data_IF_239218708788
#
_entry.id   IF_239218708788
#
_cell.length_a   1.000
_cell.length_b   1.000
_cell.length_c   1.000
_cell.angle_alpha   90.00
_cell.angle_beta   90.00
_cell.angle_gamma   90.00
#
_symmetry.space_group_name_H-M   'P 1'
#
loop_
_entity.id
_entity.type
_entity.pdbx_description
1 polymer ?
#
# COMPACT_ATOMS: atom_id res chain seq x y z
N UNK A 1 -21.10 23.79 7.86
CA UNK A 1 -21.50 23.35 6.42
C UNK A 1 -21.57 21.51 6.73
N UNK A 2 -22.38 20.91 5.84
CA UNK A 2 -22.51 19.29 5.98
C UNK A 2 -20.88 19.15 5.02
N UNK A 3 -20.46 17.76 5.64
CA UNK A 3 -19.40 17.09 5.26
C UNK A 3 -19.41 16.56 4.38
N UNK A 4 -18.76 16.46 2.63
CA UNK A 4 -18.79 16.18 1.55
C UNK A 4 -19.20 14.74 1.66
N UNK A 5 -19.75 14.09 0.90
CA UNK A 5 -20.19 12.81 0.54
C UNK A 5 -19.07 11.72 -0.24
N UNK A 6 -18.46 12.59 -0.34
CA UNK A 6 -17.19 12.22 -0.96
C UNK A 6 -15.90 12.85 -1.17
N UNK A 7 -14.77 12.80 -1.14
CA UNK A 7 -13.45 13.43 -0.98
C UNK A 7 -12.56 12.56 -2.09
N UNK A 8 -11.77 13.45 -2.80
CA UNK A 8 -9.92 13.52 -3.33
C UNK A 8 -9.16 13.32 -2.70
N UNK A 9 -8.50 12.02 -2.56
CA UNK A 9 -7.29 12.19 -1.41
C UNK A 9 -6.13 11.87 -2.60
N UNK A 10 -5.04 12.30 -2.51
CA UNK A 10 -3.94 12.58 -2.80
C UNK A 10 -2.80 11.20 -2.35
N UNK A 11 -2.54 10.48 -3.68
CA UNK A 11 -1.47 9.46 -3.24
C UNK A 11 -0.31 9.87 -2.79
N UNK A 12 -0.27 11.14 -2.84
CA UNK A 12 1.61 12.04 -1.94
C UNK A 12 1.25 12.06 -0.76
N UNK A 13 1.32 11.22 0.50
CA UNK A 13 1.12 12.45 1.76
C UNK A 13 2.39 13.29 1.69
N UNK A 14 2.08 14.17 2.78
CA UNK A 14 3.67 14.89 3.60
C UNK A 14 4.01 14.42 4.87
N UNK A 15 5.24 14.32 4.78
CA UNK A 15 6.60 13.97 5.70
C UNK A 15 6.33 15.33 6.79
N UNK A 16 6.39 15.14 7.95
CA UNK A 16 6.89 16.45 8.82
C UNK A 16 7.97 17.51 8.25
N UNK A 17 7.88 18.73 8.70
CA UNK A 17 8.50 19.61 8.33
C UNK A 17 9.44 19.51 9.55
N UNK A 18 10.94 19.33 9.50
CA UNK A 18 11.69 19.85 10.94
C UNK A 18 10.80 21.25 12.21
N UNK A 19 10.35 21.42 12.57
CA UNK A 19 10.13 21.99 13.39
C UNK A 19 8.08 21.88 13.86
N UNK A 20 8.27 22.68 14.97
CA UNK A 20 6.78 22.59 16.07
C UNK A 20 5.72 22.86 15.12
N UNK A 21 4.76 21.89 14.71
CA UNK A 21 3.74 22.04 13.87
C UNK A 21 2.71 22.30 14.28
N UNK A 22 2.48 23.11 15.37
CA UNK A 22 1.49 23.49 16.66
C UNK A 22 0.07 23.04 16.49
N UNK A 23 0.18 21.59 16.73
CA UNK A 23 -1.02 20.75 16.46
C UNK A 23 -1.18 19.84 17.60
N UNK A 24 -2.31 19.34 18.24
CA UNK A 24 -2.26 18.95 19.92
C UNK A 24 -1.46 17.37 19.67
N UNK A 25 -0.73 16.98 20.27
CA UNK A 25 0.04 15.86 21.12
C UNK A 25 -0.69 14.59 21.05
N UNK A 26 -0.08 13.78 20.06
CA UNK A 26 -0.69 12.04 19.99
C UNK A 26 -1.29 11.76 18.78
N UNK A 27 -1.29 12.60 17.75
CA UNK A 27 -1.99 12.44 16.25
C UNK A 27 -1.06 11.64 15.67
N UNK A 28 -1.45 9.95 14.94
CA UNK A 28 -0.99 9.87 13.68
C UNK A 28 -0.47 10.48 12.31
N UNK A 29 -1.70 11.50 12.17
CA UNK A 29 -1.87 12.13 11.05
C UNK A 29 -2.36 13.52 11.54
N UNK A 30 -3.22 14.54 10.34
CA UNK A 30 -3.51 15.42 10.52
C UNK A 30 -4.26 15.38 8.79
N UNK A 31 -5.74 15.44 8.39
CA UNK A 31 -6.20 15.76 7.36
C UNK A 31 -7.52 16.72 7.47
N UNK A 32 -7.21 17.90 6.62
CA UNK A 32 -8.13 18.58 6.10
C UNK A 32 -9.01 18.22 5.13
N UNK A 33 -10.21 18.42 5.14
CA UNK A 33 -11.01 17.70 4.15
C UNK A 33 -11.70 18.86 3.66
N UNK A 34 -11.02 18.83 1.85
CA UNK A 34 -11.32 19.71 1.01
C UNK A 34 -12.85 19.23 0.25
N UNK A 35 -13.35 20.11 -0.08
CA UNK A 35 -14.92 20.01 -0.78
C UNK A 35 -14.66 19.86 -2.08
N UNK A 36 -14.75 18.13 -2.83
CA UNK A 36 -14.60 18.32 -4.38
C UNK A 36 -14.75 19.27 -5.31
N UNK A 37 -13.96 19.74 -6.07
CA UNK A 37 -13.22 18.71 -6.39
C UNK A 37 -12.05 18.88 -6.15
N UNK A 38 -11.61 19.39 -5.37
CA UNK A 38 -10.33 19.92 -4.28
C UNK A 38 -9.57 18.53 -3.80
N UNK A 39 -8.38 18.59 -4.17
CA UNK A 39 -7.65 17.49 -3.82
C UNK A 39 -7.23 17.52 -1.87
N UNK A 40 -7.21 16.28 -1.24
CA UNK A 40 -7.02 16.35 0.34
C UNK A 40 -5.88 16.01 0.30
N UNK A 41 -5.12 16.50 1.02
CA UNK A 41 -3.64 15.80 1.19
C UNK A 41 -3.47 15.05 2.89
N UNK A 42 -2.91 13.98 3.08
CA UNK A 42 -2.42 13.55 4.03
C UNK A 42 -1.23 14.00 4.85
N UNK A 43 -1.35 14.64 5.44
CA UNK A 43 0.02 15.09 6.69
C UNK A 43 0.24 14.42 7.85
N UNK A 44 0.97 13.12 7.86
CA UNK A 44 1.86 12.78 8.57
C UNK A 44 2.17 13.10 9.66
N UNK A 45 2.64 12.72 11.12
CA UNK A 45 3.28 13.16 12.25
C UNK A 45 4.79 12.49 12.10
N UNK A 46 5.91 12.92 12.79
CA UNK A 46 7.16 12.14 13.51
C UNK A 46 6.93 10.54 13.76
N UNK A 47 5.76 10.50 14.62
CA UNK A 47 5.66 9.17 15.09
C UNK A 47 5.13 7.96 14.23
N UNK A 48 4.27 8.41 12.67
CA UNK A 48 4.22 7.58 12.03
C UNK A 48 5.15 7.28 10.89
N UNK A 49 5.70 8.69 10.61
CA UNK A 49 6.41 8.99 9.57
C UNK A 49 8.18 9.39 10.09
N UNK A 50 9.13 8.99 9.59
CA UNK A 50 10.82 9.86 9.95
C UNK A 50 11.09 11.58 9.47
N UNK A 51 11.07 11.79 10.07
CA UNK A 51 11.72 13.45 9.83
C UNK A 51 12.88 13.23 8.33
N UNK A 52 13.86 12.60 8.61
CA UNK A 52 14.72 12.38 7.81
C UNK A 52 14.80 10.95 7.35
N UNK A 53 14.07 10.39 6.07
CA UNK A 53 14.33 9.22 5.64
C UNK A 53 15.75 8.51 5.11
N UNK A 54 16.13 7.26 5.18
CA UNK A 54 16.96 6.55 4.74
C UNK A 54 17.88 7.28 3.22
N UNK A 55 18.93 7.89 3.12
CA UNK A 55 18.95 8.27 1.65
C UNK A 55 19.26 7.03 0.98
N UNK A 56 19.89 5.63 0.84
CA UNK A 56 19.70 4.73 -0.04
C UNK A 56 18.07 3.97 -0.24
N UNK A 57 17.16 4.33 0.52
CA UNK A 57 15.66 3.79 0.69
C UNK A 57 15.38 4.11 -0.81
N UNK A 58 14.28 3.41 -1.54
CA UNK A 58 13.39 3.17 -2.91
C UNK A 58 12.66 4.08 -3.06
N UNK A 59 11.46 4.72 -1.31
CA UNK A 59 10.61 5.89 -1.36
C UNK A 59 10.94 6.64 -0.39
N UNK A 60 11.18 8.22 -0.76
CA UNK A 60 11.54 9.19 -0.37
C UNK A 60 10.39 9.92 0.57
N UNK A 61 8.83 9.73 0.57
CA UNK A 61 7.82 10.31 0.86
C UNK A 61 7.07 9.38 0.91
N UNK A 62 6.03 9.55 2.13
CA UNK A 62 4.78 8.35 2.31
C UNK A 62 4.01 8.79 1.41
N UNK A 63 2.93 7.42 1.30
CA UNK A 63 2.41 7.33 -0.09
C UNK A 63 1.00 6.78 0.37
N UNK A 64 -0.04 6.99 -0.24
CA UNK A 64 -1.46 6.41 0.57
C UNK A 64 -1.60 5.30 -0.58
N UNK A 65 -1.35 3.84 0.25
CA UNK A 65 -1.37 2.90 -0.71
C UNK A 65 -3.08 2.29 -1.26
N UNK A 66 -3.98 2.20 -0.23
CA UNK A 66 -5.20 1.91 -0.32
C UNK A 66 -6.06 2.49 1.01
N UNK A 67 -7.32 2.81 0.84
CA UNK A 67 -8.41 3.05 1.82
C UNK A 67 -9.79 2.26 1.88
N UNK A 68 -10.42 2.12 3.12
CA UNK A 68 -11.72 1.46 3.55
C UNK A 68 -12.42 2.68 3.77
N UNK A 69 -13.89 2.64 3.10
CA UNK A 69 -14.96 2.64 3.60
C UNK A 69 -15.53 3.71 4.87
N UNK A 70 -14.48 2.82 6.32
CA UNK A 70 -14.95 2.39 7.61
C UNK A 70 -13.53 4.11 7.82
N UNK A 71 -12.91 4.60 6.99
CA UNK A 71 -11.84 5.79 7.13
C UNK A 71 -10.49 5.19 7.33
N UNK A 72 -10.34 3.48 7.47
CA UNK A 72 -8.83 2.96 7.29
C UNK A 72 -8.28 3.94 6.27
N UNK A 73 -6.62 4.29 6.47
CA UNK A 73 -5.79 4.61 5.51
C UNK A 73 -4.62 3.76 5.60
N UNK A 74 -3.99 2.83 4.41
CA UNK A 74 -2.86 2.18 4.69
C UNK A 74 -2.03 3.28 3.80
N UNK A 75 -0.84 3.48 4.36
CA UNK A 75 0.29 3.99 4.31
C UNK A 75 1.51 3.74 4.09
N UNK A 76 1.94 3.43 3.28
CA UNK A 76 3.69 3.23 2.85
C UNK A 76 4.21 4.84 3.64
N UNK A 77 5.05 4.45 4.36
CA UNK A 77 6.31 5.35 4.60
C UNK A 77 8.22 5.17 4.63
N UNK A 78 9.00 6.24 4.54
CA UNK A 78 10.23 5.53 3.98
C UNK A 78 10.60 4.81 5.53
N UNK A 79 11.78 4.36 5.46
CA UNK A 79 12.54 4.08 6.75
C UNK A 79 13.29 5.50 7.12
N UNK A 80 13.72 5.17 8.65
CA UNK A 80 14.19 5.77 9.46
C UNK A 80 15.51 5.63 8.61
N UNK A 81 16.87 6.35 9.02
CA UNK A 81 18.05 6.36 8.89
C UNK A 81 18.44 5.07 9.33
N UNK A 82 18.53 4.02 8.64
CA UNK A 82 19.76 3.01 9.35
C UNK A 82 21.06 3.21 9.61
N UNK A 83 21.46 2.10 10.33
CA UNK A 83 22.84 2.27 10.52
C UNK A 83 23.82 1.63 9.35
N UNK A 84 24.99 2.62 9.20
CA UNK A 84 25.61 2.88 7.79
C UNK A 84 25.82 1.04 7.05
N UNK A 85 24.97 0.79 6.09
CA UNK A 85 25.61 -0.81 5.67
C UNK A 85 26.62 0.09 4.63
N UNK A 86 27.31 -0.48 4.53
CA UNK A 86 28.89 0.24 3.80
C UNK A 86 28.98 -0.54 2.39
N UNK A 87 28.25 -2.02 2.57
CA UNK A 87 27.77 -2.65 1.28
C UNK A 87 29.33 -3.12 0.59
N UNK A 88 29.22 -3.88 -0.59
CA UNK A 88 30.13 -4.50 -1.01
C UNK A 88 30.67 -3.71 -2.25
N UNK A 89 31.91 -3.43 -2.43
CA UNK A 89 32.10 -2.74 -3.88
C UNK A 89 32.34 -3.73 -4.99
N UNK A 90 31.59 -3.52 -6.06
CA UNK A 90 31.88 -4.40 -7.13
C UNK A 90 32.84 -3.52 -8.11
N UNK A 91 34.17 -4.28 -9.11
CA UNK A 91 34.35 -3.41 -10.09
C UNK A 91 33.95 -4.71 -11.44
N UNK A 92 33.22 -3.46 -12.26
CA UNK A 92 33.54 -4.81 -13.91
C UNK A 92 34.10 -4.03 -14.67
N UNK A 93 34.91 -4.76 -16.00
CA UNK A 93 35.44 -4.43 -16.83
C UNK A 93 34.43 -4.46 -17.97
N UNK A 94 33.90 -3.41 -18.53
CA UNK A 94 33.34 -3.86 -20.35
C UNK A 94 34.11 -4.34 -21.31
N UNK A 95 33.69 -4.54 -22.50
CA UNK A 95 34.09 -5.62 -23.33
C UNK A 95 35.01 -4.29 -24.37
N UNK A 96 35.18 -2.77 -24.03
CA UNK A 96 36.08 -1.91 -24.08
C UNK A 96 36.71 -1.53 -23.61
N UNK A 97 37.00 -2.09 -22.28
CA UNK A 97 38.25 -1.91 -21.23
C UNK A 97 37.72 -0.96 -20.40
N UNK A 98 36.55 -0.09 -20.15
CA UNK A 98 35.99 0.83 -19.05
C UNK A 98 35.68 0.20 -18.15
N UNK A 99 36.71 -0.18 -16.67
CA UNK A 99 36.10 -0.11 -15.76
C UNK A 99 35.25 0.77 -14.95
N UNK A 100 33.81 -0.03 -13.82
CA UNK A 100 32.97 0.67 -13.37
C UNK A 100 33.48 0.09 -11.90
N UNK A 101 33.32 0.95 -11.02
CA UNK A 101 32.35 0.48 -9.59
C UNK A 101 31.18 0.99 -9.15
N UNK A 102 30.55 -0.34 -8.56
CA UNK A 102 29.34 -0.11 -7.86
C UNK A 102 29.59 -0.75 -6.38
N UNK A 103 28.82 -0.01 -5.47
CA UNK A 103 28.45 -0.32 -4.34
C UNK A 103 27.26 -1.06 -4.10
N UNK A 104 27.16 -2.04 -3.66
CA UNK A 104 26.02 -3.37 -3.71
C UNK A 104 25.63 -3.08 -1.98
N UNK A 105 24.73 -2.47 -1.80
CA UNK A 105 24.33 -2.76 -0.06
C UNK A 105 22.67 -3.05 0.04
N UNK A 106 22.02 -3.40 1.18
CA UNK A 106 21.16 -3.45 1.39
C UNK A 106 20.36 -2.37 1.16
N UNK A 107 19.08 -2.20 0.68
CA UNK A 107 18.22 -1.06 0.21
C UNK A 107 17.16 -1.53 1.67
N UNK A 108 17.26 -0.27 1.80
CA UNK A 108 16.21 -0.19 3.41
C UNK A 108 14.71 -0.29 2.72
N UNK A 109 14.00 -1.31 3.60
CA UNK A 109 12.98 -1.48 2.71
C UNK A 109 12.13 -0.51 3.86
N UNK A 110 10.65 -0.43 2.83
CA UNK A 110 9.67 1.09 3.91
C UNK A 110 9.21 0.24 5.13
N UNK A 111 7.84 1.39 5.67
CA UNK A 111 7.13 0.87 6.98
C UNK A 111 5.98 1.09 6.05
N UNK A 112 4.83 0.16 6.53
CA UNK A 112 3.86 0.20 6.46
C UNK A 112 2.86 0.64 7.80
N UNK A 113 1.57 1.67 7.42
CA UNK A 113 0.89 2.04 8.73
C UNK A 113 -0.16 2.32 8.32
N UNK A 114 -1.11 1.40 9.36
CA UNK A 114 -2.50 1.74 9.09
C UNK A 114 -3.47 3.11 10.23
N UNK A 115 -4.10 4.15 9.48
CA UNK A 115 -3.97 5.09 10.28
C UNK A 115 -5.88 4.82 10.04
N UNK A 116 -6.43 4.87 11.11
CA UNK A 116 -8.18 4.63 11.51
C UNK A 116 -8.41 6.39 11.83
N UNK A 117 -9.22 6.77 11.19
CA UNK A 117 -10.09 7.97 10.86
C UNK A 117 -11.40 8.21 11.61
N UNK A 118 -11.88 6.81 11.74
CA UNK A 118 -13.33 6.67 12.46
C UNK A 118 -13.00 6.86 13.81
N UNK A 119 -12.47 7.38 14.63
CA UNK A 119 -11.94 7.67 16.12
C UNK A 119 -12.68 9.24 16.27
N UNK A 120 -13.50 9.20 17.02
CA UNK A 120 -14.11 10.57 17.36
C UNK A 120 -12.93 11.09 18.06
N UNK A 121 -11.99 10.86 19.01
CA UNK A 121 -10.81 11.83 19.30
C UNK A 121 -10.34 12.11 18.17
N UNK A 122 -10.15 13.48 17.98
CA UNK A 122 -9.57 14.03 16.92
C UNK A 122 -7.78 13.61 16.71
N UNK A 123 -7.16 12.64 17.05
CA UNK A 123 -6.15 11.73 17.11
C UNK A 123 -5.94 10.36 16.08
N UNK A 124 -5.68 10.59 15.14
CA UNK A 124 -5.84 9.44 14.60
C UNK A 124 -4.96 8.25 14.81
N UNK A 125 -5.50 6.97 15.30
CA UNK A 125 -3.86 6.27 15.61
C UNK A 125 -3.53 5.87 14.75
N UNK A 126 -2.46 5.12 14.98
CA UNK A 126 -1.04 4.37 13.80
C UNK A 126 -0.53 3.01 14.14
N UNK A 127 -1.26 2.50 13.67
CA UNK A 127 -0.79 0.63 13.60
C UNK A 127 0.29 0.51 12.91
N UNK A 128 1.19 0.04 13.44
CA UNK A 128 2.52 -0.37 12.24
C UNK A 128 2.26 -1.93 11.76
N UNK A 129 2.14 -1.59 10.87
CA UNK A 129 2.09 -2.86 9.94
C UNK A 129 3.84 -3.50 9.65
N UNK A 130 4.08 -5.01 10.52
CA UNK A 130 5.26 -5.24 10.15
C UNK A 130 5.55 -5.75 8.78
N UNK A 131 6.82 -5.78 8.54
CA UNK A 131 6.80 -6.72 7.08
C UNK A 131 7.14 -7.85 7.65
N UNK A 132 6.71 -9.43 7.05
CA UNK A 132 7.06 -10.15 7.36
C UNK A 132 8.69 -11.08 6.45
N UNK A 133 9.54 -10.29 7.30
CA UNK A 133 10.77 -10.96 6.69
C UNK A 133 11.14 -10.42 5.22
N UNK A 134 10.67 -9.38 4.50
CA UNK A 134 10.66 -8.85 3.23
C UNK A 134 9.91 -9.55 2.46
N UNK A 135 8.82 -10.30 2.52
CA UNK A 135 8.02 -11.35 1.52
C UNK A 135 6.54 -10.11 1.01
N UNK A 136 6.76 -9.11 1.74
CA UNK A 136 5.98 -7.98 0.59
C UNK A 136 6.74 -7.56 -1.01
N UNK A 137 5.81 -8.20 -1.95
CA UNK A 137 6.92 -7.96 -3.05
C UNK A 137 6.28 -6.47 -3.89
N UNK A 138 5.76 -6.53 -4.13
CA UNK A 138 5.10 -5.42 -5.06
C UNK A 138 4.86 -4.08 -4.20
N UNK A 139 4.12 -4.12 -2.85
CA UNK A 139 3.81 -3.09 -2.14
C UNK A 139 1.84 -2.76 -2.60
N UNK A 140 1.44 -4.21 -3.18
CA UNK A 140 0.37 -4.10 -3.56
C UNK A 140 -0.58 -4.66 -2.62
N UNK A 141 -0.96 -3.29 -1.56
CA UNK A 141 -1.71 -3.80 -0.91
C UNK A 141 -2.70 -3.57 -0.20
N UNK A 142 -4.14 -4.34 0.07
CA UNK A 142 -5.14 -3.59 0.30
C UNK A 142 -5.24 -3.88 1.64
N UNK A 143 -6.18 -2.23 2.30
CA UNK A 143 -6.91 -2.45 3.52
C UNK A 143 -8.82 -2.27 3.57
N UNK A 144 -8.73 -3.73 4.62
CA UNK A 144 -10.18 -3.51 4.77
C UNK A 144 -10.51 -3.69 6.00
N UNK A 145 -11.49 -3.19 6.62
CA UNK A 145 -12.17 -2.98 8.12
C UNK A 145 -13.02 -4.59 8.35
N UNK A 146 -12.31 -5.06 9.29
CA UNK A 146 -13.30 -6.45 10.03
C UNK A 146 -14.82 -5.94 9.98
N UNK A 147 -15.36 -7.31 9.52
CA UNK A 147 -16.93 -7.12 9.85
C UNK A 147 -17.10 -7.07 11.68
N UNK A 148 -18.31 -6.65 11.90
CA UNK A 148 -18.78 -6.53 13.18
C UNK A 148 -18.26 -5.39 13.78
N UNK A 149 -17.31 -4.33 13.26
CA UNK A 149 -17.00 -3.59 13.89
C UNK A 149 -15.78 -3.44 14.89
N UNK A 150 -15.60 -2.17 15.84
CA UNK A 150 -14.06 -1.84 16.84
C UNK A 150 -12.91 -1.94 16.09
N UNK A 151 -12.72 -1.14 15.34
CA UNK A 151 -11.21 -0.51 14.46
C UNK A 151 -9.90 -1.86 13.92
N UNK A 152 -10.99 -2.96 14.16
CA UNK A 152 -10.07 -4.00 13.72
C UNK A 152 -10.12 -4.10 12.00
N UNK A 153 -8.61 -4.56 11.52
CA UNK A 153 -8.63 -4.88 9.99
C UNK A 153 -7.93 -5.29 9.70
N UNK A 154 -7.72 -5.96 8.60
CA UNK A 154 -6.97 -6.68 7.93
C UNK A 154 -6.18 -5.95 6.40
N UNK A 155 -4.42 -6.74 6.27
CA UNK A 155 -3.68 -5.96 5.59
C UNK A 155 -3.95 -7.29 4.42
N UNK A 156 -3.77 -7.11 3.25
CA UNK A 156 -3.55 -8.41 2.47
C UNK A 156 -2.98 -7.77 1.22
N UNK A 157 -2.27 -8.40 0.87
CA UNK A 157 -1.43 -8.62 -0.31
C UNK A 157 -1.60 -9.74 -1.32
N UNK A 158 -1.99 -9.58 -2.62
CA UNK A 158 -2.31 -11.02 -3.49
C UNK A 158 -1.00 -11.35 -4.09
N UNK A 159 -0.32 -12.53 -4.15
CA UNK A 159 0.93 -12.50 -4.55
C UNK A 159 0.59 -14.06 -5.64
N UNK A 160 1.12 -13.96 -6.66
CA UNK A 160 1.13 -14.81 -8.05
C UNK A 160 2.22 -14.78 -8.89
N UNK A 161 2.39 -15.50 -9.69
CA UNK A 161 3.07 -16.12 -10.62
C UNK A 161 2.28 -16.17 -11.94
N UNK A 162 2.79 -15.22 -13.12
CA UNK A 162 1.83 -15.28 -14.59
C UNK A 162 1.83 -16.57 -14.75
N UNK A 163 0.89 -16.95 -14.87
CA UNK A 163 0.23 -17.85 -15.95
C UNK A 163 0.53 -19.75 -14.70
N UNK A 164 0.71 -18.63 -13.34
CA UNK A 164 0.40 -20.52 -12.46
C UNK A 164 -0.75 -20.36 -12.18
N UNK A 165 -1.48 -21.43 -11.78
CA UNK A 165 -3.02 -21.56 -10.89
C UNK A 165 -2.93 -21.69 -9.87
N UNK A 166 -1.92 -21.25 -9.03
CA UNK A 166 -2.27 -20.90 -7.40
C UNK A 166 -1.61 -19.61 -6.80
N UNK A 167 -2.14 -18.82 -6.47
CA UNK A 167 -1.66 -17.93 -5.45
C UNK A 167 -1.97 -18.05 -4.39
N UNK A 168 -0.70 -17.05 -3.49
CA UNK A 168 -0.79 -16.91 -2.29
C UNK A 168 -1.86 -15.34 -1.37
N UNK A 169 -2.71 -15.24 -0.92
CA UNK A 169 -3.08 -14.07 -0.59
C UNK A 169 -1.87 -13.85 1.43
N UNK A 170 -1.42 -12.90 1.62
CA UNK A 170 -0.59 -12.66 2.46
C UNK A 170 -1.44 -11.75 3.50
N UNK A 171 -2.20 -12.12 4.22
CA UNK A 171 -2.35 -11.67 5.31
C UNK A 171 -2.18 -11.35 7.23
N UNK A 172 -1.88 -9.87 6.65
CA UNK A 172 -1.89 -9.10 8.50
C UNK A 172 -3.36 -9.25 9.04
N UNK A 173 -3.30 -9.51 10.52
CA UNK A 173 -4.36 -9.29 11.15
C UNK A 173 -4.11 -8.45 12.08
N UNK A 174 -4.75 -7.44 12.26
CA UNK A 174 -4.34 -6.29 13.42
C UNK A 174 -4.86 -6.94 14.93
N UNK A 175 -5.84 -8.03 14.89
CA UNK A 175 -6.78 -8.62 15.97
C UNK A 175 -5.25 -9.29 16.65
N UNK A 176 -4.37 -10.41 15.58
CA UNK A 176 -3.47 -11.44 15.59
C UNK A 176 -1.89 -10.62 16.11
N UNK A 177 -1.40 -9.19 15.38
CA UNK A 177 -0.70 -8.56 15.70
C UNK A 177 0.25 -9.98 14.47
N UNK A 178 -0.30 -10.60 13.28
CA UNK A 178 0.79 -11.84 12.76
C UNK A 178 0.05 -11.70 11.39
N UNK A 179 1.44 -12.56 10.54
CA UNK A 179 0.95 -12.75 8.89
C UNK A 179 0.52 -14.38 9.19
N UNK A 180 -0.66 -14.53 8.14
CA UNK A 180 -0.84 -15.49 7.69
C UNK A 180 -1.06 -15.67 6.08
N UNK A 181 -0.57 -17.01 5.61
CA UNK A 181 -0.57 -17.19 4.21
C UNK A 181 -1.81 -18.03 3.74
N UNK A 182 -2.63 -17.48 3.08
CA UNK A 182 -3.64 -18.57 2.89
C UNK A 182 -3.38 -18.64 1.49
N UNK A 183 -3.19 -20.07 0.51
CA UNK A 183 -3.17 -20.50 -0.77
C UNK A 183 -5.12 -20.94 -1.40
N UNK A 184 -4.67 -20.08 -2.56
CA UNK A 184 -5.77 -19.59 -3.04
C UNK A 184 -5.85 -20.59 -4.62
N UNK A 185 -6.71 -20.30 -5.47
CA UNK A 185 -6.89 -20.34 -6.75
C UNK A 185 -6.47 -19.38 -7.47
N UNK A 186 -5.83 -19.21 -8.54
CA UNK A 186 -5.14 -18.01 -9.27
C UNK A 186 -5.93 -18.22 -10.73
N UNK A 187 -7.26 -17.45 -10.43
CA UNK A 187 -8.61 -17.08 -11.84
C UNK A 187 -7.90 -16.46 -12.75
N UNK A 188 -6.76 -15.54 -12.53
CA UNK A 188 -6.13 -15.18 -13.79
C UNK A 188 -5.80 -15.49 -14.89
N UNK A 189 -6.06 -14.97 -16.26
CA UNK A 189 -5.54 -15.35 -17.21
C UNK A 189 -4.18 -15.00 -17.87
N UNK A 190 -3.21 -15.87 -18.60
CA UNK A 190 -1.64 -15.12 -18.90
C UNK A 190 -1.26 -14.30 -19.05
N UNK A 191 -1.64 -13.65 -18.15
CA UNK A 191 -1.70 -11.88 -18.31
C UNK A 191 -0.54 -11.14 -17.37
N UNK A 192 0.29 -10.58 -17.74
CA UNK A 192 1.05 -9.51 -16.37
C UNK A 192 0.53 -8.77 -16.13
N UNK A 193 -0.43 -8.76 -14.77
CA UNK A 193 -1.18 -8.04 -14.11
C UNK A 193 -0.35 -6.54 -13.45
N UNK A 194 -1.13 -5.43 -13.38
CA UNK A 194 -0.34 -4.39 -13.41
C UNK A 194 -0.80 -3.91 -12.03
N UNK A 195 -1.86 -4.44 -11.64
CA UNK A 195 -2.12 -3.97 -9.73
C UNK A 195 -2.29 -2.03 -9.87
N UNK A 196 -2.76 -2.25 -10.50
CA UNK A 196 -3.18 0.06 -10.96
C UNK A 196 -3.63 0.02 -9.18
N UNK A 197 -4.59 -0.48 -8.96
CA UNK A 197 -5.23 0.23 -7.38
C UNK A 197 -5.92 -1.25 -6.60
N UNK A 198 -6.00 -0.65 -5.87
CA UNK A 198 -6.52 -1.47 -4.40
C UNK A 198 -7.94 -1.28 -3.54
N UNK A 199 -9.31 -1.50 -4.00
CA UNK A 199 -10.43 -0.66 -3.18
C UNK A 199 -10.83 -2.18 -2.58
N UNK A 200 -11.26 -1.58 -1.07
CA UNK A 200 -12.15 -2.11 0.16
C UNK A 200 -13.67 -2.09 -0.41
N UNK A 201 -14.97 -2.81 -0.70
CA UNK A 201 -15.95 -2.69 -1.52
C UNK A 201 -16.84 -3.82 -0.94
N UNK A 202 -18.01 -3.73 -0.52
CA UNK A 202 -18.70 -4.87 -0.36
C UNK A 202 -17.90 -6.30 0.69
N UNK A 203 -17.28 -5.82 1.57
CA UNK A 203 -16.80 -7.12 2.08
C UNK A 203 -15.50 -7.62 1.37
N UNK A 204 -14.83 -7.46 0.42
CA UNK A 204 -13.96 -7.72 -0.31
C UNK A 204 -13.30 -6.75 -0.99
N UNK A 205 -11.87 -7.30 -0.72
CA UNK A 205 -10.71 -6.45 -1.70
C UNK A 205 -10.77 -6.40 -2.73
N UNK A 206 -10.58 -5.87 -3.51
CA UNK A 206 -10.66 -5.80 -5.08
C UNK A 206 -9.30 -5.15 -5.93
N UNK A 207 -8.26 -5.76 -6.37
CA UNK A 207 -7.53 -5.79 -7.43
C UNK A 207 -7.69 -4.99 -8.85
N UNK A 208 -7.54 -4.32 -9.10
CA UNK A 208 -7.82 -3.30 -10.32
C UNK A 208 -6.69 -3.00 -11.02
N UNK A 209 -6.65 -3.73 -12.26
CA UNK A 209 -5.93 -3.67 -13.70
C UNK A 209 -7.40 -3.12 -15.12
N UNK A 210 -6.58 -1.82 -15.03
CA UNK A 210 -7.12 -0.48 -15.86
C UNK A 210 -7.10 -1.78 -17.55
N UNK A 211 -6.14 -2.68 -17.77
CA UNK A 211 -6.61 -3.33 -18.89
C UNK A 211 -7.46 -4.68 -18.72
N UNK A 212 -7.19 -5.40 -17.90
CA UNK A 212 -7.88 -7.00 -18.25
C UNK A 212 -8.93 -7.13 -17.09
N UNK A 213 -9.09 -6.41 -16.21
CA UNK A 213 -10.21 -6.89 -14.93
C UNK A 213 -10.14 -6.18 -13.61
N UNK A 214 -10.92 -7.32 -12.77
CA UNK A 214 -11.14 -6.86 -11.18
C UNK A 214 -10.82 -7.98 -10.97
N UNK A 215 -9.70 -8.13 -9.90
CA UNK A 215 -10.26 -9.37 -9.11
C UNK A 215 -10.62 -9.16 -7.27
N UNK A 216 -11.33 -9.98 -7.25
CA UNK A 216 -11.54 -9.67 -5.49
C UNK A 216 -11.74 -11.40 -4.56
N UNK A 217 -11.34 -10.84 -3.74
CA UNK A 217 -12.06 -11.84 -2.66
C UNK A 217 -12.11 -11.33 -1.63
N UNK A 218 -13.39 -12.43 -0.49
CA UNK A 218 -13.14 -12.05 1.20
C UNK A 218 -11.86 -12.35 1.61
N UNK A 219 -11.12 -11.59 2.04
CA UNK A 219 -9.85 -12.04 2.62
C UNK A 219 -10.28 -12.36 4.38
N UNK A 220 -11.44 -12.74 4.82
CA UNK A 220 -11.73 -12.80 6.02
C UNK A 220 -12.91 -14.01 6.08
N UNK A 221 -13.05 -14.78 4.96
CA UNK A 221 -13.30 -16.44 4.90
C UNK A 221 -12.11 -17.37 5.28
N UNK A 222 -12.61 -18.33 5.98
CA UNK A 222 -11.30 -19.13 6.54
C UNK A 222 -10.99 -20.00 4.93
N UNK A 223 -11.95 -20.45 3.77
CA UNK A 223 -10.91 -20.53 2.82
C UNK A 223 -11.18 -19.46 1.32
N UNK A 224 -10.55 -18.50 1.22
CA UNK A 224 -11.01 -17.69 0.56
C UNK A 224 -10.98 -17.77 -0.98
N UNK A 225 -12.18 -17.46 -1.63
CA UNK A 225 -12.34 -17.52 -3.23
C UNK A 225 -12.27 -16.46 -4.14
N UNK A 226 -11.19 -16.42 -5.16
CA UNK A 226 -10.64 -15.52 -5.83
C UNK A 226 -11.99 -15.43 -7.56
N UNK A 227 -12.26 -14.32 -7.23
CA UNK A 227 -13.22 -13.72 -8.28
C UNK A 227 -12.76 -12.94 -9.22
N UNK A 228 -12.19 -13.31 -10.57
CA UNK A 228 -12.10 -12.81 -11.80
C UNK A 228 -13.12 -12.34 -12.69
N UNK A 229 -13.57 -10.87 -12.86
CA UNK A 229 -14.05 -9.97 -13.62
C UNK A 229 -13.26 -9.66 -15.19
N UNK A 230 -13.44 -9.78 -15.86
CA UNK A 230 -12.54 -9.58 -16.99
C UNK A 230 -13.50 -7.50 -17.57
N UNK A 231 -12.48 -7.07 -17.59
CA UNK A 231 -13.25 -5.91 -18.36
C UNK A 231 -13.85 -5.96 -19.56
N UNK A 232 -14.62 -5.59 -20.18
CA UNK A 232 -15.54 -5.51 -21.50
C UNK A 232 -14.45 -5.32 -22.61
N UNK A 233 -14.53 -5.84 -23.68
CA UNK A 233 -13.67 -5.66 -24.48
C UNK A 233 -14.06 -4.90 -25.29
N UNK A 234 -13.16 -3.50 -25.18
CA UNK A 234 -13.16 -2.03 -26.64
C UNK A 234 -13.81 -2.44 -27.37
N UNK A 235 -15.00 -2.03 -27.76
CA UNK A 235 -15.57 -1.29 -29.27
C UNK A 235 -14.23 -0.87 -29.86
N UNK A 236 -13.04 -1.30 -30.29
CA UNK A 236 -12.04 -0.63 -31.40
C UNK A 236 -12.49 -1.54 -32.36
N UNK A 237 -13.46 -0.35 -33.11
CA UNK A 237 -13.93 -0.27 -34.52
C UNK A 237 -12.41 0.04 -35.39
N UNK A 238 -11.68 -1.29 -35.51
CA UNK A 238 -10.83 -0.96 -36.62
C UNK A 238 -11.46 -0.37 -37.86
N UNK A 239 -11.21 0.97 -37.67
CA UNK A 239 -11.79 1.52 -38.98
C UNK A 239 -10.83 1.18 -40.53
N UNK A 240 -11.49 0.20 -40.62
CA UNK A 240 -11.07 -0.24 -42.21
C UNK A 240 -10.94 1.54 -43.27
N UNK A 241 -9.50 2.01 -43.23
CA UNK A 241 -9.63 3.27 -43.79
C UNK A 241 -8.99 2.70 -45.68
#
# INVERSE_FOLDING_TARGET
MASPSWIILSRKATAPAAGDDGLPQGAALSLALAAPPRVTTVKLRPAACPVEPDPPCRHKFPCVLAADPSGLLLILTPPPLSERDEGELRTSRDARGVERTIRIGRVPSPRYVVCDLSSATATATASPVPDPRELIFNNDLGVIAAPGGGGRFMVVEFQTIVGGREATLLCFSSESGKWARKKVANPLPRWMWTFSDIVSHGGKLWWVDCVAGLLACDPFAEEPAMEYVQLPAGDVQHGHG
#
